data_IF_491957291965
#
_entry.id   IF_491957291965
#
_cell.length_a   1.000
_cell.length_b   1.000
_cell.length_c   1.000
_cell.angle_alpha   90.00
_cell.angle_beta   90.00
_cell.angle_gamma   90.00
#
_symmetry.space_group_name_H-M   'P 1'
#
loop_
_entity.id
_entity.type
_entity.pdbx_description
1 polymer ?
#
# COMPACT_ATOMS: atom_id res chain seq x y z
N UNK A 1 15.26 -0.29 15.34
CA UNK A 1 15.61 1.09 14.05
C UNK A 1 14.75 0.74 13.15
N UNK A 2 13.91 2.11 12.89
CA UNK A 2 12.84 1.98 11.93
C UNK A 2 13.57 2.54 10.38
N UNK A 3 13.65 1.23 9.60
CA UNK A 3 13.72 1.11 8.65
C UNK A 3 13.57 2.32 7.49
N UNK A 4 14.46 2.91 6.79
CA UNK A 4 14.30 4.20 6.03
C UNK A 4 13.77 3.87 4.86
N UNK A 5 12.33 4.15 4.44
CA UNK A 5 11.49 3.40 3.64
C UNK A 5 12.48 3.86 2.03
N UNK A 6 12.81 3.50 1.00
CA UNK A 6 13.20 3.39 -0.16
C UNK A 6 12.76 2.97 -1.32
N UNK A 7 13.01 3.31 -2.56
CA UNK A 7 11.96 2.61 -3.20
C UNK A 7 12.27 1.22 -3.69
N UNK A 8 13.36 0.35 -3.06
CA UNK A 8 13.47 -0.63 -3.38
C UNK A 8 12.85 -1.24 -2.04
N UNK A 9 12.63 -1.08 -0.97
CA UNK A 9 11.86 -1.47 0.10
C UNK A 9 10.46 -1.91 -0.78
N UNK A 10 10.27 -3.37 -0.26
CA UNK A 10 9.09 -4.30 -0.15
C UNK A 10 7.85 -3.92 0.21
N UNK A 11 6.71 -3.72 0.59
CA UNK A 11 5.30 -3.76 1.32
C UNK A 11 4.77 -5.44 0.96
N UNK A 12 4.55 -5.63 2.32
CA UNK A 12 3.79 -6.79 2.88
C UNK A 12 2.86 -6.40 3.36
N UNK A 13 1.38 -6.94 3.35
CA UNK A 13 0.31 -7.18 3.96
C UNK A 13 0.25 -8.21 5.07
N UNK A 14 -0.16 -7.51 6.54
CA UNK A 14 -0.03 -7.65 7.68
C UNK A 14 -1.07 -9.30 7.87
N UNK A 15 -0.55 -9.83 8.70
CA UNK A 15 -1.60 -10.99 9.06
C UNK A 15 -3.20 -10.25 10.52
N UNK A 16 -2.54 -9.63 10.52
CA UNK A 16 -3.90 -8.83 11.80
C UNK A 16 -4.68 -7.65 11.19
N UNK A 17 -5.30 -8.32 9.67
CA UNK A 17 -6.50 -7.05 8.86
C UNK A 17 -6.95 -7.93 8.21
N UNK A 18 -8.27 -7.75 8.35
CA UNK A 18 -9.12 -8.60 7.08
C UNK A 18 -9.35 -7.37 6.43
N UNK A 19 -9.66 -7.72 5.08
CA UNK A 19 -9.97 -6.71 3.70
C UNK A 19 -11.01 -7.24 3.15
N UNK A 20 -12.23 -6.61 2.75
CA UNK A 20 -12.98 -6.43 1.59
C UNK A 20 -12.87 -5.66 0.70
N UNK A 21 -13.26 -6.00 -1.00
CA UNK A 21 -13.15 -5.31 -2.01
C UNK A 21 -14.64 -4.77 -1.95
N UNK A 22 -15.36 -3.49 -1.78
CA UNK A 22 -16.55 -3.55 -1.92
C UNK A 22 -17.52 -3.21 -3.33
N UNK A 23 -16.50 -3.36 -4.55
CA UNK A 23 -16.65 -3.04 -5.73
C UNK A 23 -16.12 -4.39 -6.53
N UNK A 24 -16.74 -5.05 -7.97
CA UNK A 24 -16.39 -6.05 -8.65
C UNK A 24 -15.26 -5.40 -9.70
N UNK A 25 -15.66 -3.91 -10.10
CA UNK A 25 -15.54 -3.30 -11.10
C UNK A 25 -14.02 -2.35 -10.58
N UNK A 26 -13.25 -2.40 -10.97
CA UNK A 26 -11.54 -2.29 -10.80
C UNK A 26 -11.50 -0.68 -10.10
N UNK A 27 -12.76 0.40 -9.82
CA UNK A 27 -12.72 1.74 -9.56
C UNK A 27 -13.06 1.70 -8.21
N UNK A 28 -13.22 0.39 -7.32
CA UNK A 28 -14.29 -0.19 -5.92
C UNK A 28 -12.97 0.94 -5.07
N UNK A 29 -13.69 1.12 -3.96
CA UNK A 29 -13.33 1.03 -2.03
C UNK A 29 -12.83 -0.20 -1.72
N UNK A 30 -11.79 0.06 -1.02
CA UNK A 30 -11.43 -1.08 -0.05
C UNK A 30 -11.71 -0.79 1.27
N UNK A 31 -12.45 -1.68 1.79
CA UNK A 31 -12.04 -1.56 3.62
C UNK A 31 -11.81 -2.24 4.12
N UNK A 32 -10.82 -2.12 5.29
CA UNK A 32 -9.88 -2.87 6.25
C UNK A 32 -10.18 -3.02 7.24
N UNK A 33 -10.35 -3.74 8.17
CA UNK A 33 -10.87 -4.30 9.34
C UNK A 33 -8.96 -4.16 10.64
N UNK A 34 -8.69 -3.70 10.74
CA UNK A 34 -7.85 -3.50 11.83
C UNK A 34 -7.90 -4.71 13.31
N UNK A 35 -7.17 -6.13 13.03
CA UNK A 35 -7.15 -7.00 14.04
C UNK A 35 -6.84 -6.61 15.73
N UNK A 36 -5.83 -5.90 15.60
CA UNK A 36 -4.94 -5.03 16.67
C UNK A 36 -5.71 -3.91 17.36
N UNK A 37 -6.35 -3.04 16.55
CA UNK A 37 -6.90 -2.03 17.50
C UNK A 37 -8.68 -1.90 16.72
N UNK A 38 -9.13 -2.73 16.27
CA UNK A 38 -10.37 -3.28 15.96
C UNK A 38 -11.05 -1.94 15.36
N UNK A 39 -10.40 -1.20 14.57
CA UNK A 39 -10.41 -0.01 13.34
C UNK A 39 -11.02 -0.25 12.07
N UNK A 40 -12.28 0.57 11.75
CA UNK A 40 -12.57 -0.11 10.50
C UNK A 40 -11.63 1.31 9.12
N UNK A 41 -11.16 0.92 8.71
CA UNK A 41 -10.30 1.86 7.64
C UNK A 41 -11.11 1.68 6.19
N UNK A 42 -10.71 2.76 4.96
CA UNK A 42 -11.38 2.91 4.23
C UNK A 42 -10.66 3.58 3.40
N UNK A 43 -10.22 2.88 2.41
CA UNK A 43 -9.26 3.13 0.90
C UNK A 43 -10.42 4.03 -0.44
N UNK A 44 -9.60 5.06 -0.50
CA UNK A 44 -10.18 5.67 -1.95
C UNK A 44 -9.77 4.79 -2.87
N UNK A 45 -9.78 4.93 -4.33
CA UNK A 45 -9.77 4.72 -5.18
C UNK A 45 -8.23 4.22 -5.53
N UNK A 46 -7.46 5.58 -5.54
CA UNK A 46 -5.85 5.12 -5.33
C UNK A 46 -5.21 4.60 -4.24
N UNK A 47 -5.88 4.36 -3.24
CA UNK A 47 -5.34 3.64 -2.34
C UNK A 47 -5.72 2.18 -2.63
N UNK A 48 -7.12 1.82 -2.91
CA UNK A 48 -7.36 0.45 -3.30
C UNK A 48 -6.49 -0.22 -4.50
N UNK A 49 -6.43 0.68 -4.75
CA UNK A 49 -5.46 0.32 -6.39
C UNK A 49 -4.15 -0.77 -5.69
N UNK A 50 -3.53 0.33 -5.08
CA UNK A 50 -1.86 0.36 -4.01
C UNK A 50 -2.33 -0.97 -3.62
N UNK A 51 -3.16 -0.94 -2.60
CA UNK A 51 -3.52 -2.05 -1.77
C UNK A 51 -4.07 -3.52 -2.43
N UNK A 52 -4.64 -3.46 -3.25
CA UNK A 52 -4.66 -4.48 -5.01
C UNK A 52 -3.65 -5.45 -4.95
N UNK A 53 -2.53 -4.16 -5.48
CA UNK A 53 -1.34 -4.59 -6.26
C UNK A 53 -0.15 -5.14 -5.22
N UNK A 54 -0.20 -4.79 -3.80
CA UNK A 54 0.42 -5.33 -2.52
C UNK A 54 -0.23 -6.33 -2.13
N UNK A 55 -1.32 -7.17 -2.42
CA UNK A 55 -1.45 -8.34 -2.05
C UNK A 55 -0.71 -9.70 -2.30
N UNK A 56 0.01 -9.17 -2.83
CA UNK A 56 1.37 -9.90 -2.86
C UNK A 56 2.35 -9.10 -3.00
N UNK A 57 3.72 -9.74 -2.17
CA UNK A 57 5.25 -8.40 -1.71
C UNK A 57 5.57 -7.90 -3.06
N UNK A 58 5.32 -6.22 -3.04
CA UNK A 58 5.83 -5.49 -4.18
C UNK A 58 6.87 -4.72 -3.82
N UNK A 59 7.61 -4.09 -4.60
CA UNK A 59 8.79 -3.14 -4.40
C UNK A 59 7.54 -1.67 -4.45
N UNK A 60 8.12 -0.88 -3.97
CA UNK A 60 7.05 0.77 -4.03
C UNK A 60 7.58 1.35 -5.41
N UNK A 61 9.31 1.08 -5.87
CA UNK A 61 8.79 1.66 -7.13
C UNK A 61 8.42 0.45 -8.47
N UNK A 62 7.99 -0.62 -8.07
CA UNK A 62 6.62 -0.97 -9.45
C UNK A 62 5.63 -0.97 -9.04
N UNK A 63 5.25 -0.67 -7.60
CA UNK A 63 3.65 0.22 -7.04
C UNK A 63 3.42 1.28 -7.89
N UNK A 64 5.35 2.17 -8.24
CA UNK A 64 4.52 3.50 -8.67
C UNK A 64 4.11 3.43 -10.12
N UNK A 65 5.64 2.86 -10.54
CA UNK A 65 5.41 2.67 -11.97
C UNK A 65 4.08 1.76 -12.98
N UNK A 66 3.64 0.71 -11.77
CA UNK A 66 1.93 0.34 -12.28
C UNK A 66 0.88 1.71 -12.60
N UNK A 67 0.97 2.54 -11.18
CA UNK A 67 0.40 3.42 -10.99
C UNK A 67 0.20 4.55 -12.30
N UNK A 68 1.41 5.22 -12.29
CA UNK A 68 1.63 5.92 -13.23
C UNK A 68 1.41 5.31 -14.85
N UNK A 69 1.83 4.06 -15.11
CA UNK A 69 0.70 3.60 -16.40
C UNK A 69 -0.88 3.17 -16.66
N UNK A 70 -1.52 3.46 -15.60
CA UNK A 70 -2.84 3.58 -15.16
C UNK A 70 -3.36 4.68 -14.98
N UNK A 71 -2.74 5.54 -14.66
CA UNK A 71 -3.31 7.07 -14.53
C UNK A 71 -2.34 8.17 -14.69
N UNK A 72 -2.53 9.38 -15.70
CA UNK A 72 -1.75 10.54 -16.33
C UNK A 72 -1.45 11.53 -15.20
N UNK A 73 -0.51 11.49 -14.06
CA UNK A 73 -0.23 12.00 -13.11
C UNK A 73 1.21 12.00 -13.14
N UNK A 74 1.54 13.27 -12.43
CA UNK A 74 3.23 13.52 -12.56
C UNK A 74 4.35 12.95 -11.66
N UNK A 75 5.30 11.61 -12.08
CA UNK A 75 6.24 10.88 -11.33
C UNK A 75 6.34 11.10 -10.07
N UNK A 76 6.70 12.59 -9.50
CA UNK A 76 7.25 13.16 -8.13
C UNK A 76 6.20 12.87 -7.10
N UNK A 77 5.16 13.65 -7.74
CA UNK A 77 3.79 13.25 -7.10
C UNK A 77 2.95 11.59 -6.71
N UNK A 78 2.91 11.31 -7.34
CA UNK A 78 2.76 9.39 -7.94
C UNK A 78 3.65 9.11 -6.53
N UNK A 79 4.99 9.01 -6.42
CA UNK A 79 5.77 8.92 -5.62
C UNK A 79 5.62 8.99 -4.02
N UNK A 80 5.55 10.43 -4.00
CA UNK A 80 5.39 10.76 -2.91
C UNK A 80 3.92 10.33 -1.89
N UNK A 81 2.81 10.47 -2.81
CA UNK A 81 1.84 10.06 -2.01
C UNK A 81 1.43 8.09 -2.33
N UNK A 82 1.90 7.79 -2.78
CA UNK A 82 2.72 6.20 -2.41
C UNK A 82 3.56 5.85 -1.21
N UNK A 83 4.48 6.49 -1.36
CA UNK A 83 5.61 6.50 0.03
C UNK A 83 4.28 7.11 1.49
N UNK A 84 3.84 8.46 1.30
CA UNK A 84 2.71 8.36 2.36
C UNK A 84 1.87 7.53 3.03
N UNK A 85 1.02 6.93 2.18
CA UNK A 85 0.17 6.32 2.01
C UNK A 85 1.21 4.52 2.51
N UNK A 86 1.85 4.39 2.40
CA UNK A 86 2.97 3.21 2.76
C UNK A 86 3.43 2.91 4.09
N UNK A 87 3.84 4.36 4.22
CA UNK A 87 4.03 5.01 5.82
C UNK A 87 2.84 4.68 6.82
N UNK A 88 1.90 5.57 6.51
CA UNK A 88 0.26 5.46 7.10
C UNK A 88 0.29 4.09 7.59
N UNK A 89 -0.08 2.97 6.24
CA UNK A 89 -1.03 1.87 6.71
C UNK A 89 0.20 0.81 7.41
N UNK A 90 1.73 1.09 7.13
CA UNK A 90 2.91 0.90 8.53
C UNK A 90 2.70 1.05 9.60
N UNK A 91 2.42 2.50 10.07
CA UNK A 91 1.89 3.13 11.29
C UNK A 91 0.93 2.81 11.90
N UNK A 92 0.04 2.11 10.88
CA UNK A 92 -1.65 1.15 11.61
C UNK A 92 -1.67 0.00 11.42
N UNK A 93 0.00 -0.95 11.76
CA UNK A 93 0.54 -2.20 11.35
C UNK A 93 -1.03 -2.90 10.46
N UNK A 94 -0.69 -2.60 9.53
CA UNK A 94 -1.95 -3.32 8.33
C UNK A 94 -0.87 -3.58 7.34
N UNK A 95 -0.04 -3.28 7.56
CA UNK A 95 1.23 -3.34 6.58
C UNK A 95 3.04 -3.51 7.38
N UNK A 96 3.67 -4.27 6.62
CA UNK A 96 5.03 -4.41 6.76
C UNK A 96 6.15 -3.77 5.75
N UNK A 97 6.92 -3.02 5.86
CA UNK A 97 7.85 -2.32 5.04
C UNK A 97 9.11 -3.35 5.61
N UNK A 98 9.62 -4.13 4.29
CA UNK A 98 11.00 -5.08 4.68
C UNK A 98 12.01 -4.31 3.53
N UNK A 99 13.29 -4.02 4.04
CA UNK A 99 14.33 -3.24 3.52
C UNK A 99 14.74 -4.84 2.85
N UNK A 100 14.98 -4.40 1.30
CA UNK A 100 15.70 -5.60 0.65
C UNK A 100 17.33 -4.69 0.82
N UNK A 101 17.90 -5.04 2.18
CA UNK A 101 19.86 -5.00 2.32
C UNK A 101 19.98 -6.54 2.19
N UNK A 102 20.28 -6.87 1.09
CA UNK A 102 21.42 -7.88 1.02
C UNK A 102 22.28 -7.87 2.01
N UNK A 103 22.29 -8.60 2.95
CA UNK A 103 22.76 -9.56 3.65
C UNK A 103 24.10 -10.54 2.75
#
# INVERSE_FOLDING_TARGET
MKARLSTTSKLVVSQDQVSADLSPDLAGEVVILGLKDGVYYELNKVGACIWRLIQQPRSLQSIVDTILEEYEVPAEECTTDVLALAENLAKLGLIEIQSTDVD
#
